data_IF_351197030820
#
_entry.id   IF_351197030820
#
_cell.length_a   1.000
_cell.length_b   1.000
_cell.length_c   1.000
_cell.angle_alpha   90.00
_cell.angle_beta   90.00
_cell.angle_gamma   90.00
#
_symmetry.space_group_name_H-M   'P 1'
#
loop_
_entity.id
_entity.type
_entity.pdbx_description
1 polymer ?
#
# COMPACT_ATOMS: atom_id res chain seq x y z
N UNK A 1 -11.04 19.16 61.57
CA UNK A 1 -9.55 18.10 61.04
C UNK A 1 -10.25 18.60 59.90
N UNK A 2 -10.09 19.17 58.71
CA UNK A 2 -10.20 19.93 57.49
C UNK A 2 -9.76 18.62 55.91
N UNK A 3 -10.53 18.46 55.60
CA UNK A 3 -10.23 17.58 54.10
C UNK A 3 -8.85 18.45 53.15
N UNK A 4 -8.51 17.13 53.03
CA UNK A 4 -7.39 18.24 51.76
C UNK A 4 -8.06 17.30 50.87
N UNK A 5 -8.15 18.49 49.83
CA UNK A 5 -8.59 18.19 48.45
C UNK A 5 -6.97 18.24 47.39
N UNK A 6 -7.54 16.90 46.73
CA UNK A 6 -6.83 16.20 45.32
C UNK A 6 -6.77 17.59 44.35
N UNK A 7 -5.38 18.02 43.94
CA UNK A 7 -5.79 18.34 42.48
C UNK A 7 -6.24 18.04 41.71
N UNK A 8 -7.40 18.42 40.86
CA UNK A 8 -7.48 17.85 39.85
C UNK A 8 -6.34 18.43 38.59
N UNK A 9 -6.02 17.49 37.87
CA UNK A 9 -5.52 17.45 36.32
C UNK A 9 -6.28 17.90 35.67
N UNK A 10 -6.29 19.09 34.72
CA UNK A 10 -6.76 19.21 33.64
C UNK A 10 -6.76 18.69 32.77
N UNK A 11 -6.61 17.91 32.17
CA UNK A 11 -6.67 17.27 30.70
C UNK A 11 -6.47 18.69 29.49
N UNK A 12 -5.48 18.83 29.21
CA UNK A 12 -5.52 19.37 28.66
C UNK A 12 -5.40 18.51 27.13
N UNK A 13 -5.50 18.50 25.75
CA UNK A 13 -5.37 17.67 24.85
C UNK A 13 -4.69 18.20 23.65
N UNK A 14 -3.59 17.34 23.45
CA UNK A 14 -2.00 17.47 23.01
C UNK A 14 -2.25 18.18 21.59
N UNK A 15 -2.25 19.30 21.53
CA UNK A 15 -2.43 20.28 19.76
C UNK A 15 -1.28 19.60 19.44
N UNK A 16 -1.33 18.57 18.12
CA UNK A 16 -0.33 18.40 17.39
C UNK A 16 -0.40 19.38 16.18
N UNK A 17 1.04 19.99 16.33
CA UNK A 17 1.01 21.08 15.48
C UNK A 17 1.07 20.40 14.01
N UNK A 18 0.62 21.37 12.63
CA UNK A 18 0.70 20.75 11.28
C UNK A 18 2.23 20.78 10.98
N UNK A 19 2.00 19.73 10.43
CA UNK A 19 3.39 19.24 9.14
C UNK A 19 4.22 20.30 8.56
N UNK A 20 5.50 20.79 9.27
CA UNK A 20 6.41 21.58 8.68
C UNK A 20 6.81 21.19 7.80
N UNK A 21 7.35 21.20 6.22
CA UNK A 21 7.25 20.93 5.23
C UNK A 21 8.71 21.67 4.76
N UNK A 22 9.94 20.52 5.18
CA UNK A 22 11.30 21.17 4.71
C UNK A 22 11.63 20.40 3.44
N UNK A 23 12.10 21.30 2.52
CA UNK A 23 12.24 20.51 1.24
C UNK A 23 13.72 19.87 1.07
N UNK A 24 13.75 18.69 1.20
CA UNK A 24 15.01 18.58 0.96
C UNK A 24 16.09 19.23 -0.04
N UNK A 25 17.25 20.18 -0.02
CA UNK A 25 17.92 20.15 -0.66
C UNK A 25 18.93 18.96 -0.99
N UNK A 26 19.06 18.69 -2.41
CA UNK A 26 19.79 18.22 -3.62
C UNK A 26 21.30 18.79 -3.83
N UNK A 27 21.90 18.02 -3.54
CA UNK A 27 23.17 18.38 -3.28
C UNK A 27 24.00 17.75 -4.65
N UNK A 28 23.98 18.18 -5.82
CA UNK A 28 24.79 18.12 -6.78
C UNK A 28 26.21 18.49 -6.78
N UNK A 29 26.97 16.86 -7.35
CA UNK A 29 28.27 17.09 -7.05
C UNK A 29 28.63 16.28 -8.51
N UNK A 30 29.33 16.89 -9.23
CA UNK A 30 30.38 17.14 -10.37
C UNK A 30 31.04 15.97 -10.53
N UNK A 31 30.42 14.70 -11.27
CA UNK A 31 31.55 13.90 -11.63
C UNK A 31 32.30 14.12 -12.79
N UNK A 32 33.34 14.12 -12.47
CA UNK A 32 35.20 14.30 -13.48
C UNK A 32 34.88 12.60 -14.21
N UNK A 33 35.07 12.65 -15.40
CA UNK A 33 35.86 11.87 -16.03
C UNK A 33 35.70 10.27 -16.27
N UNK A 34 34.60 9.79 -16.63
CA UNK A 34 34.40 8.13 -17.66
C UNK A 34 32.97 8.22 -18.59
N UNK A 35 33.27 7.97 -19.26
CA UNK A 35 31.73 8.01 -20.73
C UNK A 35 31.23 6.67 -19.84
N UNK A 36 30.74 7.18 -19.20
CA UNK A 36 29.39 5.89 -18.46
C UNK A 36 28.94 5.61 -19.90
N UNK A 37 28.33 4.07 -20.20
CA UNK A 37 27.26 4.06 -21.27
C UNK A 37 25.70 4.47 -20.39
N UNK A 38 25.23 5.45 -20.64
CA UNK A 38 24.11 5.73 -19.98
C UNK A 38 23.11 5.40 -21.22
N UNK A 39 22.54 4.43 -20.62
CA UNK A 39 21.72 3.91 -21.37
C UNK A 39 20.63 5.07 -20.98
N UNK A 40 20.15 6.06 -21.49
CA UNK A 40 19.41 6.42 -21.26
C UNK A 40 18.02 6.13 -21.71
N UNK A 41 16.82 5.53 -21.13
CA UNK A 41 15.80 4.87 -21.63
C UNK A 41 15.24 5.88 -22.72
N UNK A 42 15.65 5.78 -24.27
CA UNK A 42 14.58 6.38 -24.92
C UNK A 42 12.99 6.14 -24.69
N UNK A 43 12.36 6.99 -23.80
CA UNK A 43 11.21 7.02 -23.83
C UNK A 43 10.73 7.42 -25.30
N UNK A 44 10.67 6.16 -26.09
CA UNK A 44 9.97 6.50 -27.11
C UNK A 44 8.49 6.59 -26.56
N UNK A 45 7.69 7.41 -26.92
CA UNK A 45 5.99 7.46 -26.60
C UNK A 45 5.65 6.57 -27.47
N UNK A 46 5.62 5.22 -26.75
CA UNK A 46 5.20 4.12 -27.26
C UNK A 46 3.51 4.54 -27.90
N UNK A 47 3.54 5.05 -28.84
CA UNK A 47 1.89 5.46 -29.80
C UNK A 47 0.80 4.54 -29.02
N UNK A 48 0.34 4.95 -27.85
CA UNK A 48 -1.05 4.40 -27.49
C UNK A 48 -1.46 4.62 -28.22
N UNK A 49 -2.17 3.41 -29.41
CA UNK A 49 -3.18 3.64 -30.13
C UNK A 49 -4.37 3.31 -28.99
N UNK A 50 -4.64 5.34 -29.18
CA UNK A 50 -6.36 5.31 -28.23
C UNK A 50 -6.99 4.63 -28.46
N UNK A 51 -7.12 3.57 -29.51
CA UNK A 51 -8.26 2.74 -29.86
C UNK A 51 -7.58 0.57 -29.56
N UNK A 52 -6.67 0.64 -28.99
CA UNK A 52 -5.83 -0.27 -29.16
C UNK A 52 -6.39 -1.57 -27.72
N UNK A 53 -6.24 -2.48 -27.30
CA UNK A 53 -7.05 -3.01 -26.27
C UNK A 53 -6.11 -2.73 -25.10
N UNK A 54 -7.00 -2.47 -24.26
CA UNK A 54 -6.36 -2.11 -22.59
C UNK A 54 -6.29 -2.95 -21.47
N UNK A 55 -5.21 -3.19 -20.76
CA UNK A 55 -5.66 -3.71 -19.32
C UNK A 55 -7.03 -3.77 -18.39
N UNK A 56 -7.12 -4.66 -17.38
CA UNK A 56 -8.26 -4.38 -16.64
C UNK A 56 -7.99 -5.19 -15.27
N UNK A 57 -7.26 -4.15 -14.29
CA UNK A 57 -7.47 -4.62 -13.56
C UNK A 57 -8.37 -5.06 -12.19
N UNK A 58 -8.17 -6.37 -12.08
CA UNK A 58 -8.90 -6.34 -10.79
C UNK A 58 -8.42 -7.04 -9.41
N UNK A 59 -8.68 -6.77 -8.24
CA UNK A 59 -8.47 -7.41 -7.27
C UNK A 59 -8.85 -9.03 -6.89
N UNK A 60 -8.60 -9.30 -7.32
CA UNK A 60 -9.23 -11.49 -7.70
C UNK A 60 -9.58 -12.10 -6.23
N UNK A 61 -8.89 -11.51 -4.75
CA UNK A 61 -8.78 -12.27 -3.67
C UNK A 61 -8.14 -11.70 -3.23
N UNK A 62 -8.87 -11.75 -1.72
CA UNK A 62 -7.96 -11.68 -0.31
C UNK A 62 -7.94 -12.89 0.20
N UNK A 63 -6.92 -13.78 0.56
CA UNK A 63 -6.85 -15.38 1.44
C UNK A 63 -7.21 -14.67 3.03
N UNK A 64 -7.81 -15.68 3.45
CA UNK A 64 -8.06 -15.77 4.91
C UNK A 64 -6.97 -15.18 5.26
N UNK A 65 -6.67 -14.73 6.83
CA UNK A 65 -5.64 -14.58 7.20
C UNK A 65 -5.78 -15.71 8.01
N UNK A 66 -3.32 -16.09 8.29
CA UNK A 66 -3.68 -16.59 8.88
C UNK A 66 -2.58 -16.17 10.54
N UNK A 67 -2.38 -16.61 11.68
CA UNK A 67 -2.08 -16.28 12.51
C UNK A 67 -0.01 -16.56 11.72
N UNK A 68 0.52 -15.39 12.24
CA UNK A 68 2.25 -16.09 11.98
C UNK A 68 2.41 -15.81 13.34
N UNK A 69 3.05 -17.71 13.94
CA UNK A 69 3.17 -17.38 15.40
C UNK A 69 5.02 -17.30 15.45
N UNK A 70 5.60 -17.34 14.17
CA UNK A 70 6.90 -17.21 14.06
C UNK A 70 7.45 -15.79 14.32
N UNK A 71 6.23 -15.10 14.13
CA UNK A 71 6.48 -13.34 15.34
C UNK A 71 6.14 -13.17 16.05
N UNK A 72 6.20 -12.56 16.63
CA UNK A 72 5.50 -12.18 18.67
C UNK A 72 3.80 -11.27 18.03
N UNK A 73 3.16 -11.91 18.98
CA UNK A 73 2.20 -11.36 19.48
C UNK A 73 0.46 -11.33 18.15
N UNK A 74 0.21 -10.21 17.91
CA UNK A 74 -0.85 -10.54 17.24
C UNK A 74 -0.73 -10.10 16.01
N UNK A 75 0.21 -11.27 15.06
CA UNK A 75 0.47 -10.87 13.76
C UNK A 75 -0.21 -12.11 13.39
N UNK A 76 -0.60 -11.41 11.90
CA UNK A 76 -1.09 -11.93 10.67
C UNK A 76 -0.15 -11.99 9.38
N UNK A 77 -0.80 -13.00 8.27
CA UNK A 77 -0.50 -12.90 7.40
C UNK A 77 -1.42 -13.19 6.27
N UNK A 78 -1.15 -12.26 5.28
CA UNK A 78 -2.26 -12.89 4.33
C UNK A 78 -1.78 -13.00 3.04
N UNK A 79 -2.40 -13.17 1.71
CA UNK A 79 -2.18 -12.86 0.37
C UNK A 79 -3.67 -12.60 -0.33
N UNK A 80 -2.99 -10.90 -0.90
CA UNK A 80 -3.36 -10.67 -2.18
C UNK A 80 -3.12 -11.18 -3.45
N UNK A 81 -4.00 -11.13 -3.93
CA UNK A 81 -4.29 -11.22 -5.50
C UNK A 81 -5.19 -10.34 -6.27
N UNK A 82 -3.89 -10.09 -7.44
CA UNK A 82 -4.83 -8.90 -8.37
C UNK A 82 -4.78 -9.58 -9.83
N UNK A 83 -5.62 -9.67 -10.63
CA UNK A 83 -5.70 -10.35 -11.94
C UNK A 83 -5.65 -8.80 -12.85
N UNK A 84 -5.17 -9.38 -14.09
CA UNK A 84 -5.11 -8.84 -15.62
C UNK A 84 -6.47 -9.30 -15.99
N UNK A 85 -7.66 -9.06 -15.57
CA UNK A 85 -8.78 -9.65 -16.70
C UNK A 85 -8.96 -8.67 -18.20
N UNK A 86 -8.14 -7.93 -18.41
CA UNK A 86 -8.19 -6.86 -19.83
C UNK A 86 -7.18 -8.13 -20.77
N UNK A 87 -7.57 -7.32 -22.06
CA UNK A 87 -6.97 -8.32 -23.73
C UNK A 87 -5.77 -7.35 -23.52
N UNK A 88 -5.15 -6.74 -23.34
CA UNK A 88 -3.23 -6.04 -23.32
C UNK A 88 -2.98 -6.39 -21.88
N UNK A 89 -1.27 -6.64 -22.14
CA UNK A 89 -0.63 -6.25 -20.50
C UNK A 89 -0.33 -5.06 -20.71
N UNK A 90 0.14 -4.90 -19.07
CA UNK A 90 0.48 -3.43 -18.39
C UNK A 90 1.36 -2.66 -18.83
N UNK A 91 2.48 -3.90 -19.46
CA UNK A 91 4.28 -3.08 -19.81
C UNK A 91 3.87 -1.90 -20.57
N UNK A 92 2.94 -1.75 -21.71
CA UNK A 92 2.96 -0.72 -22.60
C UNK A 92 2.72 0.55 -22.10
N UNK A 93 1.52 0.49 -20.49
CA UNK A 93 1.22 1.13 -19.81
C UNK A 93 2.16 1.64 -18.44
N UNK A 94 2.89 1.11 -18.39
CA UNK A 94 4.20 1.32 -17.10
C UNK A 94 3.99 0.47 -15.89
N UNK A 95 4.19 0.87 -14.64
CA UNK A 95 4.26 0.07 -13.36
C UNK A 95 3.22 0.64 -13.09
N UNK A 96 2.42 -0.04 -12.06
CA UNK A 96 1.27 -0.17 -11.52
C UNK A 96 1.58 -0.31 -10.07
N UNK A 97 1.26 0.48 -8.79
CA UNK A 97 0.92 0.21 -7.30
C UNK A 97 -0.31 -0.36 -7.00
N UNK A 98 -0.18 -1.71 -6.04
CA UNK A 98 -1.38 -2.15 -5.59
C UNK A 98 -1.40 -1.72 -4.35
N UNK A 99 -2.85 -1.06 -3.46
CA UNK A 99 -2.62 -0.31 -2.32
C UNK A 99 -3.31 -1.02 -1.46
N UNK A 100 -2.71 -1.42 -0.46
CA UNK A 100 -3.33 -2.27 0.69
C UNK A 100 -3.68 -1.11 1.94
N UNK A 101 -4.97 -1.12 2.42
CA UNK A 101 -5.38 -0.63 3.61
C UNK A 101 -6.20 -1.65 4.58
N UNK A 102 -5.71 -1.10 6.24
CA UNK A 102 -6.14 -1.91 7.18
C UNK A 102 -7.68 -0.81 7.79
N UNK A 103 -8.44 -1.67 7.77
CA UNK A 103 -9.71 -0.70 8.35
C UNK A 103 -9.73 -1.52 9.79
N UNK A 104 -9.97 -0.44 11.12
CA UNK A 104 -9.82 -0.85 12.42
C UNK A 104 -10.99 0.55 12.71
N UNK A 105 -11.60 -0.40 13.75
CA UNK A 105 -12.74 0.81 14.67
C UNK A 105 -13.23 2.36 13.30
N UNK A 106 -13.26 1.75 12.19
CA UNK A 106 -14.13 2.77 11.31
C UNK A 106 -12.69 3.61 10.54
N UNK A 107 -11.41 3.36 11.08
CA UNK A 107 -10.52 4.08 10.47
C UNK A 107 -9.96 3.07 9.28
N UNK A 108 -9.33 4.00 8.27
CA UNK A 108 -8.78 3.28 7.18
C UNK A 108 -7.20 3.86 7.42
N UNK A 109 -6.26 2.76 7.73
CA UNK A 109 -4.76 3.39 7.32
C UNK A 109 -4.38 1.96 6.03
N UNK A 110 -3.16 2.81 5.53
CA UNK A 110 -2.31 2.52 4.48
C UNK A 110 -1.51 1.88 5.38
N UNK A 111 -0.57 0.82 4.45
CA UNK A 111 0.40 0.11 5.12
C UNK A 111 1.50 1.11 5.25
N UNK A 112 2.04 1.58 4.91
CA UNK A 112 2.99 2.76 4.92
C UNK A 112 2.56 3.64 6.19
N UNK A 113 1.16 4.18 6.76
CA UNK A 113 1.16 4.70 7.73
C UNK A 113 0.84 3.97 8.67
N UNK A 114 0.69 2.55 8.86
CA UNK A 114 0.26 1.38 9.70
C UNK A 114 2.10 1.55 10.03
N UNK A 115 2.74 1.20 9.26
CA UNK A 115 4.12 1.03 9.55
C UNK A 115 5.13 2.28 10.55
N UNK A 116 4.48 3.39 9.78
CA UNK A 116 5.32 4.76 10.59
C UNK A 116 4.56 4.90 12.16
N UNK A 117 3.00 5.25 12.18
CA UNK A 117 2.83 5.12 13.87
C UNK A 117 2.52 4.00 14.47
N UNK A 118 2.05 2.86 13.99
CA UNK A 118 2.07 1.71 14.72
C UNK A 118 3.45 0.87 14.68
N UNK A 119 4.18 1.04 14.10
CA UNK A 119 5.33 -0.26 13.91
C UNK A 119 5.25 -1.44 14.16
N UNK A 120 4.37 -1.89 12.80
CA UNK A 120 3.25 -2.08 12.28
C UNK A 120 2.82 -3.09 11.17
N UNK A 121 3.36 -2.72 10.15
CA UNK A 121 4.35 -4.07 8.53
C UNK A 121 5.41 -4.68 8.96
N UNK A 122 4.73 -6.07 9.06
CA UNK A 122 6.33 -6.62 8.82
C UNK A 122 6.64 -6.69 7.57
N UNK A 123 7.34 -5.88 6.74
CA UNK A 123 7.76 -6.45 5.60
C UNK A 123 7.59 -5.39 4.33
N UNK A 124 7.64 -5.61 2.65
CA UNK A 124 7.63 -4.20 2.19
C UNK A 124 6.24 -4.06 1.68
N UNK A 125 6.47 -2.26 1.94
CA UNK A 125 4.65 -1.97 1.87
C UNK A 125 4.67 -1.81 0.08
N UNK A 126 5.88 -1.78 -0.61
CA UNK A 126 6.08 -1.22 -2.03
C UNK A 126 5.51 -2.56 -2.71
N UNK A 127 4.09 -2.56 -3.34
CA UNK A 127 3.43 -3.66 -3.91
C UNK A 127 3.70 -3.25 -5.16
N UNK A 128 4.50 -2.88 -6.04
CA UNK A 128 4.73 -2.94 -7.41
C UNK A 128 4.69 -4.13 -8.23
N UNK A 129 4.00 -3.89 -9.64
CA UNK A 129 4.01 -4.35 -10.64
C UNK A 129 4.43 -4.10 -11.89
N UNK A 130 5.24 -4.82 -12.67
CA UNK A 130 5.54 -4.53 -14.24
C UNK A 130 4.85 -5.37 -15.36
N UNK A 131 4.45 -5.31 -16.14
CA UNK A 131 3.93 -6.22 -16.97
C UNK A 131 2.96 -7.57 -16.74
N UNK A 132 1.94 -7.27 -16.17
CA UNK A 132 0.83 -8.51 -15.63
C UNK A 132 0.83 -8.57 -17.51
N UNK A 133 0.93 -9.90 -18.00
CA UNK A 133 0.15 -10.17 -19.25
C UNK A 133 -1.62 -11.06 -19.33
N UNK A 134 -2.00 -10.32 -20.11
CA UNK A 134 -3.70 -10.93 -19.74
C UNK A 134 -3.59 -12.46 -19.34
N UNK A 135 -4.57 -12.52 -18.23
CA UNK A 135 -5.50 -13.19 -17.17
C UNK A 135 -4.14 -13.83 -16.69
N UNK A 136 -3.28 -13.45 -16.53
CA UNK A 136 -2.36 -13.72 -15.08
C UNK A 136 -2.49 -13.04 -14.09
N UNK A 137 -1.98 -13.31 -12.74
CA UNK A 137 -2.21 -13.08 -11.30
C UNK A 137 -1.22 -12.90 -11.14
N UNK A 138 -0.90 -11.49 -10.13
CA UNK A 138 0.36 -10.97 -9.36
C UNK A 138 -0.13 -11.71 -7.86
N UNK A 139 0.54 -11.66 -7.04
CA UNK A 139 0.65 -12.55 -5.68
C UNK A 139 1.15 -11.72 -4.56
N UNK A 140 0.73 -11.01 -3.60
CA UNK A 140 1.31 -10.72 -2.66
C UNK A 140 1.45 -10.90 -1.40
N UNK A 141 2.26 -11.53 -0.40
CA UNK A 141 1.68 -11.57 1.23
C UNK A 141 2.26 -10.43 1.87
N UNK A 142 1.21 -10.43 2.13
CA UNK A 142 1.01 -9.41 3.38
C UNK A 142 1.46 -9.58 4.99
N UNK A 143 2.14 -8.75 5.72
CA UNK A 143 2.44 -9.27 7.12
C UNK A 143 1.89 -8.25 7.91
N UNK A 144 1.22 -8.24 9.06
CA UNK A 144 0.68 -7.05 9.41
C UNK A 144 0.25 -7.77 10.87
N UNK A 145 0.77 -6.91 11.85
CA UNK A 145 0.64 -6.81 13.84
C UNK A 145 -0.83 -6.39 13.81
N UNK A 146 -1.87 -6.81 14.60
CA UNK A 146 -3.16 -6.00 14.61
C UNK A 146 -2.96 -5.22 16.08
N UNK A 147 -2.13 -5.24 16.55
CA UNK A 147 -1.58 -4.84 18.18
C UNK A 147 -2.92 -4.85 18.81
N UNK A 148 -3.17 -6.43 18.95
CA UNK A 148 -4.59 -6.33 20.03
C UNK A 148 -5.88 -5.89 19.18
N UNK A 149 -6.01 -5.98 18.11
CA UNK A 149 -7.20 -5.74 17.54
C UNK A 149 -7.52 -7.04 16.63
N UNK A 150 -9.15 -7.95 16.96
CA UNK A 150 -9.51 -9.02 16.89
C UNK A 150 -10.68 -9.01 15.63
N UNK A 151 -11.13 -7.55 15.30
CA UNK A 151 -11.96 -7.66 13.90
C UNK A 151 -11.44 -6.31 13.32
N UNK A 152 -11.10 -6.32 12.35
CA UNK A 152 -10.55 -5.81 10.79
C UNK A 152 -10.99 -5.82 9.27
N UNK A 153 -10.65 -4.99 9.23
CA UNK A 153 -11.18 -4.78 7.50
C UNK A 153 -9.76 -4.73 6.46
N UNK A 154 -9.64 -5.39 5.44
CA UNK A 154 -8.92 -5.17 4.37
C UNK A 154 -9.37 -4.39 3.32
N UNK A 155 -8.89 -3.68 2.76
CA UNK A 155 -9.20 -3.02 1.42
C UNK A 155 -8.06 -3.18 0.95
N UNK A 156 -7.87 -3.84 -0.37
CA UNK A 156 -7.03 -3.92 -1.81
C UNK A 156 -7.25 -3.02 -2.85
N UNK A 157 -6.90 -2.23 -3.46
CA UNK A 157 -7.23 -1.32 -4.51
C UNK A 157 -5.73 -1.57 -5.75
N UNK A 158 -6.08 -2.43 -6.38
CA UNK A 158 -5.34 -2.68 -8.37
C UNK A 158 -5.15 -0.81 -8.36
N UNK A 159 -3.89 -0.98 -9.07
CA UNK A 159 -3.80 0.66 -9.90
C UNK A 159 -4.05 1.86 -8.76
N UNK A 160 -3.50 1.78 -7.65
CA UNK A 160 -3.95 2.72 -6.71
C UNK A 160 -2.36 3.62 -6.56
N UNK A 161 -1.45 4.06 -7.76
CA UNK A 161 -0.56 5.02 -8.18
C UNK A 161 -1.12 6.47 -7.83
N UNK A 162 -0.66 7.47 -8.02
CA UNK A 162 -0.93 8.86 -7.16
C UNK A 162 -1.55 8.94 -9.51
N UNK A 163 -0.88 8.46 -10.20
CA UNK A 163 -0.80 8.48 -11.52
C UNK A 163 -0.99 6.61 -11.93
N UNK A 164 -2.72 6.36 -12.25
CA UNK A 164 -2.89 5.35 -12.42
C UNK A 164 -2.38 4.96 -14.17
N UNK A 165 -2.42 3.85 -14.43
CA UNK A 165 -2.31 2.99 -15.90
C UNK A 165 -3.27 3.25 -16.03
N UNK A 166 -3.58 3.60 -17.50
CA UNK A 166 -5.18 3.41 -18.27
C UNK A 166 -5.25 2.04 -18.45
N UNK A 167 -6.44 1.78 -17.95
CA UNK A 167 -6.95 0.46 -18.25
C UNK A 167 -8.49 0.47 -18.35
N UNK A 168 -8.73 -0.47 -18.87
CA UNK A 168 -10.77 -0.62 -19.44
C UNK A 168 -11.93 -0.10 -18.48
N UNK A 169 -11.51 -0.62 -17.50
CA UNK A 169 -12.36 -0.07 -15.92
C UNK A 169 -11.67 -0.29 -14.47
N UNK A 170 -12.10 1.58 -14.10
CA UNK A 170 -11.32 1.01 -12.91
C UNK A 170 -11.98 1.15 -11.37
N UNK A 171 -13.31 0.70 -11.92
CA UNK A 171 -15.06 0.52 -10.58
C UNK A 171 -14.54 -0.54 -10.23
N UNK A 172 -13.57 -1.76 -10.90
CA UNK A 172 -13.40 -2.66 -10.62
C UNK A 172 -11.94 -3.32 -9.85
N UNK A 173 -11.60 -2.08 -9.64
CA UNK A 173 -10.22 -2.14 -9.02
C UNK A 173 -10.04 -2.26 -7.49
N UNK A 174 -11.33 -2.25 -7.23
CA UNK A 174 -11.15 -2.04 -5.38
C UNK A 174 -11.52 -3.12 -4.48
N UNK A 175 -11.35 -4.01 -3.86
CA UNK A 175 -11.89 -5.28 -2.70
C UNK A 175 -11.59 -4.74 -1.41
N UNK A 176 -12.84 -5.06 -0.73
CA UNK A 176 -13.00 -4.91 0.70
C UNK A 176 -13.09 -6.16 1.20
N UNK A 177 -12.38 -6.91 2.02
CA UNK A 177 -13.15 -7.97 3.02
C UNK A 177 -13.07 -7.52 4.34
N UNK A 178 -13.79 -8.26 5.37
CA UNK A 178 -13.66 -8.21 6.63
C UNK A 178 -13.65 -9.36 7.20
N UNK A 179 -12.68 -9.28 8.46
CA UNK A 179 -12.16 -11.14 8.76
C UNK A 179 -12.33 -10.73 10.49
N UNK A 180 -12.26 -11.41 11.39
CA UNK A 180 -12.51 -11.84 12.59
C UNK A 180 -11.17 -12.59 13.21
N UNK A 181 -9.88 -12.60 13.85
CA UNK A 181 -9.12 -13.86 13.85
C UNK A 181 -8.66 -12.90 15.49
N UNK A 182 -7.95 -14.32 16.02
CA UNK A 182 -7.44 -14.55 17.40
C UNK A 182 -6.20 -15.03 17.55
N UNK A 183 -4.86 -13.90 17.35
CA UNK A 183 -3.89 -14.50 17.40
C UNK A 183 -3.15 -14.36 18.88
N UNK A 184 -1.99 -14.93 19.11
CA UNK A 184 -1.55 -15.09 20.31
C UNK A 184 0.13 -15.27 20.72
#
# INVERSE_FOLDING_TARGET
MQPTSIPSRQYQPEVIPPPTYTPKQTSTISPTGTPAVIFTPTATPLSLSINGPLPDLIVSGISDPVCAPELSGTTIRFIVYVKNIGRAPTRSFGLFDVGVSLIIGQQKYGLEERRTKFNGVVGNTDLQVFNLKPNADARFTVVIDLKGNKDFGVEVTANSSENPIREADMTNNTLIKYFSTYCY
#
